data_IF_027384191573
#
_entry.id   IF_027384191573
#
_cell.length_a   1.000
_cell.length_b   1.000
_cell.length_c   1.000
_cell.angle_alpha   90.00
_cell.angle_beta   90.00
_cell.angle_gamma   90.00
#
_symmetry.space_group_name_H-M   'P 1'
#
loop_
_entity.id
_entity.type
_entity.pdbx_description
1 polymer ?
#
# COMPACT_ATOMS: atom_id res chain seq x y z
N UNK A 1 -41.55 40.72 -28.05
CA UNK A 1 -41.06 39.30 -27.87
C UNK A 1 -39.51 39.02 -28.08
N UNK A 2 -38.92 40.06 -28.83
CA UNK A 2 -37.77 40.05 -29.36
C UNK A 2 -36.61 40.71 -28.40
N UNK A 3 -36.76 41.91 -27.18
CA UNK A 3 -36.27 42.20 -26.28
C UNK A 3 -35.79 40.96 -25.12
N UNK A 4 -36.53 39.79 -24.86
CA UNK A 4 -37.02 39.19 -23.50
C UNK A 4 -36.17 38.26 -24.16
N UNK A 5 -35.34 38.08 -25.54
CA UNK A 5 -34.47 36.72 -25.91
C UNK A 5 -33.11 37.05 -25.41
N UNK A 6 -32.71 38.49 -25.66
CA UNK A 6 -31.58 39.20 -25.55
C UNK A 6 -31.21 39.06 -24.26
N UNK A 7 -32.10 39.03 -23.15
CA UNK A 7 -31.94 39.25 -21.44
C UNK A 7 -31.36 37.80 -21.42
N UNK A 8 -32.20 36.61 -21.82
CA UNK A 8 -31.61 35.17 -21.73
C UNK A 8 -30.22 35.25 -21.93
N UNK A 9 -29.90 35.38 -22.91
CA UNK A 9 -28.32 35.03 -23.30
C UNK A 9 -27.61 35.36 -22.60
N UNK A 10 -27.72 36.49 -21.46
CA UNK A 10 -26.80 37.43 -20.85
C UNK A 10 -26.53 36.59 -19.52
N UNK A 11 -27.33 36.06 -19.31
CA UNK A 11 -27.30 34.77 -17.58
C UNK A 11 -26.26 33.28 -18.19
N UNK A 12 -25.75 33.40 -18.85
CA UNK A 12 -24.97 32.24 -18.99
C UNK A 12 -23.38 32.37 -19.11
N UNK A 13 -23.26 33.29 -18.46
CA UNK A 13 -21.53 33.74 -18.83
C UNK A 13 -21.13 34.15 -16.94
N UNK A 14 -20.07 33.13 -17.31
CA UNK A 14 -18.78 32.98 -15.83
C UNK A 14 -19.30 31.98 -14.77
N UNK A 15 -19.26 30.63 -14.91
CA UNK A 15 -18.75 30.46 -14.08
C UNK A 15 -17.48 29.50 -14.03
N UNK A 16 -16.53 30.49 -13.83
CA UNK A 16 -15.21 29.67 -14.08
C UNK A 16 -14.62 28.62 -12.45
N UNK A 17 -15.10 27.73 -12.94
CA UNK A 17 -14.77 26.38 -11.98
C UNK A 17 -13.43 26.51 -12.15
N UNK A 18 -12.86 26.86 -11.05
CA UNK A 18 -11.58 26.74 -10.66
C UNK A 18 -11.11 25.16 -10.31
N UNK A 19 -10.90 24.55 -10.88
CA UNK A 19 -10.27 22.88 -10.27
C UNK A 19 -9.13 23.04 -9.63
N UNK A 20 -9.53 22.89 -8.44
CA UNK A 20 -8.47 23.01 -7.57
C UNK A 20 -8.00 21.56 -7.31
N UNK A 21 -6.97 21.37 -7.78
CA UNK A 21 -6.68 19.80 -8.20
C UNK A 21 -6.12 19.32 -6.54
N UNK A 22 -7.18 19.11 -5.45
CA UNK A 22 -6.94 17.98 -4.63
C UNK A 22 -5.78 16.80 -4.85
N UNK A 23 -4.87 17.36 -4.46
CA UNK A 23 -3.56 15.89 -4.44
C UNK A 23 -4.12 15.29 -3.50
N UNK A 24 -4.87 14.26 -3.89
CA UNK A 24 -5.38 12.66 -3.14
C UNK A 24 -3.81 12.00 -2.93
N UNK A 25 -3.41 12.57 -1.89
CA UNK A 25 -2.05 12.05 -1.44
C UNK A 25 -2.50 10.21 -1.59
N UNK A 26 -1.78 9.23 -2.15
CA UNK A 26 -2.95 8.02 -2.33
C UNK A 26 -1.37 7.51 -1.25
N UNK A 27 -1.27 7.69 -0.37
CA UNK A 27 -1.02 7.42 1.42
C UNK A 27 -2.28 6.13 1.86
N UNK A 28 -1.35 4.72 1.60
CA UNK A 28 -2.14 4.00 2.20
C UNK A 28 -2.26 3.93 3.53
N UNK A 29 -2.94 4.73 4.82
CA UNK A 29 -2.88 4.91 5.75
C UNK A 29 -2.05 3.31 6.61
N UNK A 30 -1.24 4.24 7.38
CA UNK A 30 -0.15 2.82 7.64
C UNK A 30 -0.51 2.19 8.82
N UNK A 31 -2.09 2.29 9.27
CA UNK A 31 -2.43 1.27 9.95
C UNK A 31 -2.92 -0.03 8.85
N UNK A 32 -2.91 -0.06 7.72
CA UNK A 32 -3.50 -0.62 6.51
C UNK A 32 -1.89 -1.60 6.12
N UNK A 33 -0.64 -1.40 6.26
CA UNK A 33 0.49 -2.16 6.64
C UNK A 33 0.59 -3.02 6.52
N UNK A 34 0.03 -3.50 7.63
CA UNK A 34 0.54 -4.84 8.44
C UNK A 34 -1.00 -5.74 7.46
N UNK A 35 -2.34 -5.80 7.70
CA UNK A 35 -3.08 -5.82 6.56
C UNK A 35 -2.20 -6.20 5.23
N UNK A 36 -2.09 -5.44 4.16
CA UNK A 36 -1.72 -5.76 3.06
C UNK A 36 0.08 -6.81 2.67
N UNK A 37 0.52 -6.64 3.81
CA UNK A 37 1.58 -7.49 4.16
C UNK A 37 1.14 -8.71 4.57
N UNK A 38 -0.07 -9.12 5.25
CA UNK A 38 -0.80 -10.39 5.28
C UNK A 38 -1.24 -11.12 4.25
N UNK A 39 -2.14 -10.40 3.61
CA UNK A 39 -2.50 -10.64 2.06
C UNK A 39 -1.75 -10.97 1.11
N UNK A 40 -0.27 -10.31 1.16
CA UNK A 40 0.67 -10.77 -0.12
C UNK A 40 1.38 -12.07 0.20
N UNK A 41 1.30 -12.71 1.32
CA UNK A 41 2.09 -13.74 1.82
C UNK A 41 1.44 -14.94 2.12
N UNK A 42 1.24 -16.18 1.81
CA UNK A 42 0.84 -17.67 2.26
C UNK A 42 1.21 -17.46 3.89
N UNK A 43 0.66 -19.02 4.54
CA UNK A 43 0.64 -19.47 5.60
C UNK A 43 1.70 -20.54 5.29
N UNK A 44 1.89 -20.92 4.53
CA UNK A 44 2.91 -22.30 4.08
C UNK A 44 4.22 -22.46 5.13
N UNK A 45 4.44 -23.61 5.68
CA UNK A 45 5.62 -24.09 5.86
C UNK A 45 6.78 -24.39 5.17
N UNK A 46 7.25 -23.58 4.44
CA UNK A 46 8.37 -24.07 3.05
C UNK A 46 9.93 -23.60 3.26
N UNK A 47 10.72 -24.22 3.18
CA UNK A 47 12.40 -23.73 3.38
C UNK A 47 12.66 -22.25 3.06
N UNK A 48 13.24 -21.40 3.74
CA UNK A 48 14.65 -20.56 3.36
C UNK A 48 14.82 -20.61 1.59
N UNK A 49 14.76 -21.92 1.46
CA UNK A 49 15.63 -21.67 -0.20
C UNK A 49 14.13 -21.34 -1.19
N UNK A 50 12.78 -21.50 -0.82
CA UNK A 50 11.61 -21.49 -1.60
C UNK A 50 11.14 -20.44 -1.10
N UNK A 51 11.34 -19.49 -0.53
CA UNK A 51 10.79 -18.24 -0.11
C UNK A 51 11.95 -17.26 -0.90
N UNK A 52 11.16 -15.96 -1.34
CA UNK A 52 11.30 -15.17 -2.32
C UNK A 52 11.96 -13.69 -2.13
N UNK A 53 11.52 -13.78 -1.30
CA UNK A 53 12.30 -12.13 -0.65
C UNK A 53 12.07 -11.68 1.35
N UNK A 54 12.83 -11.32 1.20
CA UNK A 54 13.26 -10.57 2.74
C UNK A 54 11.83 -10.53 3.31
N UNK A 55 10.98 -9.81 2.76
CA UNK A 55 9.55 -9.66 3.47
C UNK A 55 8.62 -10.55 3.64
N UNK A 56 8.86 -11.79 2.68
CA UNK A 56 8.37 -12.84 2.86
C UNK A 56 8.78 -13.51 4.42
N UNK A 57 10.16 -14.01 4.14
CA UNK A 57 10.88 -14.34 5.35
C UNK A 57 10.39 -14.19 6.56
N UNK A 58 10.64 -12.82 6.57
CA UNK A 58 9.59 -11.70 7.98
C UNK A 58 8.79 -11.76 8.56
N UNK A 59 7.52 -12.10 7.12
CA UNK A 59 6.23 -12.24 7.31
C UNK A 59 5.91 -13.36 8.19
N UNK A 60 7.20 -14.79 7.99
CA UNK A 60 7.19 -16.09 8.40
C UNK A 60 7.39 -16.05 9.56
N UNK A 61 8.35 -15.30 10.19
CA UNK A 61 9.07 -15.62 11.08
C UNK A 61 8.08 -14.92 12.19
N UNK A 62 7.64 -13.93 12.18
CA UNK A 62 6.98 -12.58 12.92
C UNK A 62 5.35 -12.65 13.29
N UNK A 63 4.74 -13.04 11.81
CA UNK A 63 3.12 -12.89 11.62
C UNK A 63 2.95 -14.55 12.32
N UNK A 64 3.48 -15.34 11.43
CA UNK A 64 3.18 -16.94 11.50
C UNK A 64 3.98 -17.78 12.83
N UNK A 65 5.26 -17.10 13.22
CA UNK A 65 5.91 -17.78 14.40
C UNK A 65 6.89 -18.98 14.15
N UNK A 66 7.01 -18.69 12.71
CA UNK A 66 8.35 -19.87 12.26
C UNK A 66 9.44 -19.43 12.52
N UNK A 67 10.14 -19.47 13.99
CA UNK A 67 11.33 -19.48 14.12
C UNK A 67 12.37 -20.29 13.39
N UNK A 68 12.17 -21.32 12.75
CA UNK A 68 12.72 -21.70 12.12
C UNK A 68 13.55 -21.40 11.51
N UNK A 69 13.05 -20.03 10.75
CA UNK A 69 13.20 -19.15 9.66
C UNK A 69 14.90 -18.35 10.64
N UNK A 70 14.60 -18.24 11.10
CA UNK A 70 16.12 -17.93 12.41
C UNK A 70 16.90 -18.52 13.41
N UNK A 71 17.59 -19.20 12.58
CA UNK A 71 18.20 -20.82 13.18
C UNK A 71 18.91 -20.21 14.38
N UNK A 72 19.46 -19.07 14.23
CA UNK A 72 20.13 -18.53 15.33
C UNK A 72 19.59 -17.48 16.29
N UNK A 73 18.72 -17.37 16.14
CA UNK A 73 18.28 -16.34 17.11
C UNK A 73 18.24 -15.08 16.93
N UNK A 74 19.05 -14.22 16.08
CA UNK A 74 19.40 -13.16 16.22
C UNK A 74 18.52 -12.02 15.86
N UNK A 75 17.76 -12.39 14.97
CA UNK A 75 16.62 -11.80 14.66
C UNK A 75 16.24 -11.46 12.86
N UNK A 76 17.81 -12.06 11.92
CA UNK A 76 17.40 -12.18 10.51
C UNK A 76 17.16 -13.43 10.24
N UNK A 77 16.12 -13.33 9.67
CA UNK A 77 15.48 -14.57 9.07
C UNK A 77 16.46 -14.89 7.92
N UNK A 78 16.68 -16.16 7.46
CA UNK A 78 16.73 -16.41 6.54
C UNK A 78 18.09 -15.67 5.78
N UNK A 79 19.25 -15.63 6.52
CA UNK A 79 20.27 -14.77 5.28
C UNK A 79 20.29 -14.50 4.12
N UNK A 80 20.17 -15.79 3.79
CA UNK A 80 20.52 -15.77 1.93
C UNK A 80 19.63 -14.87 1.60
N UNK A 81 18.74 -14.12 2.06
CA UNK A 81 17.48 -13.12 1.73
C UNK A 81 17.59 -11.83 2.33
N UNK A 82 17.56 -12.10 3.49
CA UNK A 82 18.07 -10.63 4.56
C UNK A 82 19.65 -10.30 5.32
N UNK A 83 19.43 -9.39 5.08
CA UNK A 83 20.90 -8.55 5.69
C UNK A 83 20.79 -7.56 7.13
N UNK A 84 19.49 -7.57 7.17
CA UNK A 84 19.03 -6.94 8.56
C UNK A 84 17.65 -7.59 9.18
N UNK A 85 17.51 -7.15 10.45
CA UNK A 85 16.07 -7.81 11.44
C UNK A 85 15.33 -7.28 10.67
N UNK A 86 13.88 -8.37 10.98
CA UNK A 86 13.01 -7.82 11.31
C UNK A 86 12.23 -6.99 12.43
#
# INVERSE_FOLDING_TARGET
MRFFALVFMALLGTFAATADAAEVSTEIPDLLKPYLVAQAFDCSDVSCKRLRSCEEACFKLLQRGQRVRDGDDHGIPCENLCSRPC
#
